data_IF_279381565690
#
_entry.id   IF_279381565690
#
_cell.length_a   1.000
_cell.length_b   1.000
_cell.length_c   1.000
_cell.angle_alpha   90.00
_cell.angle_beta   90.00
_cell.angle_gamma   90.00
#
_symmetry.space_group_name_H-M   'P 1'
#
loop_
_entity.id
_entity.type
_entity.pdbx_description
1 polymer ?
#
# COMPACT_ATOMS: atom_id res chain seq x y z
N UNK A 1 40.81 31.59 -26.40
CA UNK A 1 39.87 31.55 -27.63
C UNK A 1 39.07 30.13 -27.79
N UNK A 2 37.76 30.07 -27.76
CA UNK A 2 36.99 29.63 -26.88
C UNK A 2 36.88 27.75 -27.33
N UNK A 3 35.56 27.57 -26.38
CA UNK A 3 34.95 25.87 -25.92
C UNK A 3 34.62 25.61 -27.15
N UNK A 4 34.35 24.13 -27.70
CA UNK A 4 33.15 23.62 -28.10
C UNK A 4 33.04 22.29 -27.72
N UNK A 5 32.36 21.72 -26.36
CA UNK A 5 31.77 20.47 -26.26
C UNK A 5 30.62 20.32 -27.23
N UNK A 6 30.61 18.65 -27.92
CA UNK A 6 29.36 18.17 -28.65
C UNK A 6 28.38 17.92 -27.32
N UNK A 7 27.26 18.81 -27.51
CA UNK A 7 26.23 18.38 -27.57
C UNK A 7 25.52 17.46 -28.74
N UNK A 8 25.49 16.18 -28.39
CA UNK A 8 24.49 15.64 -29.23
C UNK A 8 22.87 15.72 -28.53
N UNK A 9 22.33 16.23 -29.30
CA UNK A 9 20.71 16.49 -28.87
C UNK A 9 19.88 15.28 -28.93
N UNK A 10 18.93 15.88 -27.79
CA UNK A 10 17.67 14.93 -27.37
C UNK A 10 17.05 14.85 -29.17
N UNK A 11 16.27 13.98 -29.23
CA UNK A 11 14.82 13.80 -29.25
C UNK A 11 13.81 12.29 -28.44
N UNK A 12 13.25 12.51 -27.56
CA UNK A 12 12.15 12.45 -27.70
C UNK A 12 11.70 11.92 -25.81
N UNK A 13 11.08 13.12 -25.34
CA UNK A 13 9.98 13.02 -24.17
C UNK A 13 8.86 11.80 -24.36
N UNK A 14 9.67 10.45 -24.58
CA UNK A 14 8.52 10.00 -24.58
C UNK A 14 8.13 9.72 -23.28
N UNK A 15 6.86 10.83 -23.37
CA UNK A 15 5.83 10.74 -21.98
C UNK A 15 5.48 9.21 -21.69
N UNK A 16 6.04 8.68 -21.13
CA UNK A 16 5.33 7.88 -20.13
C UNK A 16 3.76 8.74 -19.30
N UNK A 17 3.03 8.46 -20.02
CA UNK A 17 1.61 8.03 -19.31
C UNK A 17 2.08 8.33 -17.94
N UNK A 18 2.42 9.01 -16.97
CA UNK A 18 1.74 8.77 -15.59
C UNK A 18 0.35 8.69 -15.83
N UNK A 19 0.17 7.45 -15.61
CA UNK A 19 -0.84 6.92 -14.85
C UNK A 19 -0.61 7.52 -13.59
N UNK A 20 -1.23 8.68 -13.15
CA UNK A 20 -1.54 9.27 -12.37
C UNK A 20 -2.71 8.08 -12.03
N UNK A 21 -1.66 6.77 -11.05
CA UNK A 21 -2.44 5.85 -10.56
C UNK A 21 -2.96 6.93 -8.99
N UNK A 22 -4.08 6.87 -8.68
CA UNK A 22 -4.39 7.79 -7.44
C UNK A 22 -3.83 7.29 -6.28
N UNK A 23 -2.47 8.14 -5.81
CA UNK A 23 -1.67 7.27 -4.61
C UNK A 23 -2.44 6.83 -3.95
N UNK A 24 -2.45 5.54 -3.31
CA UNK A 24 -3.03 5.09 -2.46
C UNK A 24 -2.21 5.89 -0.94
N UNK A 25 -3.25 5.70 0.25
CA UNK A 25 -2.35 6.16 1.40
C UNK A 25 -2.91 5.36 2.62
N UNK A 26 -1.76 4.72 2.45
CA UNK A 26 -2.07 4.17 4.14
C UNK A 26 -2.18 5.40 5.51
N UNK A 27 -3.61 5.29 5.86
CA UNK A 27 -4.15 5.79 6.62
C UNK A 27 -3.12 5.56 8.43
N UNK A 28 -3.32 4.02 8.31
CA UNK A 28 -2.67 2.98 9.69
C UNK A 28 -2.34 2.12 9.53
N UNK A 29 -1.33 1.07 9.97
CA UNK A 29 -1.03 0.01 9.82
C UNK A 29 -1.03 -0.91 11.38
N UNK A 30 -1.82 -1.90 11.52
CA UNK A 30 -2.08 -2.43 13.13
C UNK A 30 -1.50 -3.83 12.80
N UNK A 31 -0.41 -4.96 13.40
CA UNK A 31 -0.01 -5.98 13.56
C UNK A 31 -0.15 -6.77 14.43
N UNK A 32 0.17 -7.80 14.35
CA UNK A 32 -0.22 -8.96 15.69
C UNK A 32 1.28 -8.46 16.25
N UNK A 33 1.14 -9.22 17.26
CA UNK A 33 2.77 -8.94 18.25
C UNK A 33 3.33 -9.96 17.82
N UNK A 34 3.20 -11.43 17.00
CA UNK A 34 3.80 -12.37 16.72
C UNK A 34 4.28 -11.99 14.81
N UNK A 35 3.79 -10.43 14.71
CA UNK A 35 4.02 -10.80 13.08
C UNK A 35 3.70 -11.71 11.84
N UNK A 36 3.13 -12.34 12.23
CA UNK A 36 1.97 -12.97 11.37
C UNK A 36 0.78 -12.32 10.57
N UNK A 37 0.13 -11.31 11.30
CA UNK A 37 -1.45 -10.68 10.70
C UNK A 37 -0.83 -9.21 10.98
N UNK A 38 -0.90 -8.41 9.88
CA UNK A 38 -1.06 -7.15 9.74
C UNK A 38 -2.23 -6.50 8.59
N UNK A 39 -3.07 -5.24 9.20
CA UNK A 39 -4.18 -5.00 8.61
C UNK A 39 -3.35 -3.45 8.14
N UNK A 40 -3.52 -3.46 7.02
CA UNK A 40 -3.47 -1.70 6.47
C UNK A 40 -4.85 -1.27 5.91
N UNK A 41 -5.21 0.06 6.85
CA UNK A 41 -6.68 0.76 6.62
C UNK A 41 -5.82 2.21 4.88
N UNK A 42 -6.19 1.23 4.05
CA UNK A 42 -5.76 2.23 2.72
C UNK A 42 -7.09 3.47 2.82
N UNK A 43 -6.73 4.16 2.07
CA UNK A 43 -7.52 5.41 1.71
C UNK A 43 -7.25 6.08 -0.06
N UNK A 44 -7.70 5.94 -0.96
CA UNK A 44 -7.75 6.42 -1.54
C UNK A 44 -8.76 7.48 -2.60
N UNK A 45 -8.54 8.57 -2.68
CA UNK A 45 -9.56 9.57 -2.90
C UNK A 45 -10.53 9.69 -2.19
N UNK A 46 -11.65 8.75 -2.32
CA UNK A 46 -13.13 8.78 -1.68
C UNK A 46 -13.15 7.46 -1.29
N UNK A 47 -12.38 6.50 -1.35
CA UNK A 47 -12.53 5.14 -1.41
C UNK A 47 -11.53 4.99 0.09
N UNK A 48 -12.10 3.88 0.38
CA UNK A 48 -11.65 3.18 1.86
C UNK A 48 -11.78 2.15 2.23
N UNK A 49 -10.47 1.13 2.26
CA UNK A 49 -10.57 -0.56 2.86
C UNK A 49 -9.62 -0.72 3.07
N UNK A 50 -9.70 -2.16 3.66
CA UNK A 50 -8.64 -2.24 4.65
C UNK A 50 -8.03 -3.43 3.77
N UNK A 51 -6.38 -3.93 3.92
CA UNK A 51 -5.71 -4.77 3.19
C UNK A 51 -4.91 -6.00 4.64
N UNK A 52 -5.33 -6.97 4.24
CA UNK A 52 -5.11 -8.16 5.40
C UNK A 52 -3.87 -8.45 4.47
N UNK A 53 -2.73 -8.44 5.59
CA UNK A 53 -1.32 -9.13 5.33
C UNK A 53 -0.83 -10.60 5.93
N UNK A 54 -0.46 -11.81 5.76
CA UNK A 54 -0.55 -12.81 6.41
C UNK A 54 1.19 -12.87 6.48
N UNK A 55 2.47 -12.83 7.03
CA UNK A 55 3.14 -12.75 7.03
C UNK A 55 4.13 -11.56 5.91
N UNK A 56 4.61 -12.12 4.98
CA UNK A 56 4.89 -10.98 3.80
C UNK A 56 4.24 -10.78 2.68
N UNK A 57 2.85 -11.30 2.77
CA UNK A 57 2.74 -11.36 1.52
C UNK A 57 0.93 -11.24 1.63
N UNK A 58 0.34 -10.21 0.55
CA UNK A 58 -1.36 -9.96 0.55
C UNK A 58 -1.98 -11.31 1.22
N UNK A 59 -2.96 -11.49 1.92
CA UNK A 59 -3.39 -12.04 2.13
C UNK A 59 -5.26 -12.20 1.15
N UNK A 60 -5.62 -10.70 1.56
CA UNK A 60 -6.93 -10.41 0.84
C UNK A 60 -6.25 -8.97 0.73
N UNK A 61 -7.09 -8.35 -0.48
CA UNK A 61 -7.25 -6.52 -0.45
C UNK A 61 -8.20 -6.27 -0.93
N UNK A 62 -8.82 -4.87 -0.46
CA UNK A 62 -10.50 -4.50 -0.53
C UNK A 62 -11.26 -5.07 0.36
N UNK A 63 -10.60 -4.84 1.35
CA UNK A 63 -11.70 -5.36 2.85
C UNK A 63 -12.52 -4.17 3.09
N UNK A 64 -13.71 -4.65 3.54
CA UNK A 64 -14.11 -3.50 4.54
C UNK A 64 -14.05 -4.16 5.89
N UNK A 65 -14.19 -2.80 7.28
CA UNK A 65 -13.47 -3.69 8.48
C UNK A 65 -14.40 -4.96 8.95
N UNK A 66 -15.95 -4.89 8.93
CA UNK A 66 -16.51 -6.21 9.52
C UNK A 66 -15.66 -7.64 8.79
N UNK A 67 -15.09 -7.87 7.26
CA UNK A 67 -14.81 -8.43 6.71
C UNK A 67 -12.97 -8.81 7.07
N UNK A 68 -12.43 -7.97 7.69
CA UNK A 68 -11.42 -8.19 8.65
C UNK A 68 -11.45 -8.29 9.89
N UNK A 69 -12.20 -8.42 10.37
CA UNK A 69 -12.60 -8.83 11.59
C UNK A 69 -13.33 -10.33 11.74
N UNK A 70 -14.34 -10.62 10.77
CA UNK A 70 -14.20 -11.71 10.72
C UNK A 70 -13.21 -13.07 10.07
N UNK A 71 -11.80 -12.46 9.23
CA UNK A 71 -11.39 -12.92 8.86
C UNK A 71 -10.22 -13.48 10.10
N UNK A 72 -10.12 -12.15 10.88
CA UNK A 72 -9.34 -12.27 12.06
C UNK A 72 -9.41 -13.27 13.07
N UNK A 73 -10.84 -13.04 13.50
CA UNK A 73 -11.62 -13.56 14.59
C UNK A 73 -11.75 -15.99 13.57
N UNK A 74 -12.03 -15.78 12.69
CA UNK A 74 -11.61 -17.27 12.11
C UNK A 74 -10.32 -17.48 12.30
N UNK A 75 -9.53 -16.84 12.61
CA UNK A 75 -7.66 -17.05 13.01
C UNK A 75 -7.43 -17.25 14.21
N UNK A 76 -8.39 -16.94 14.82
CA UNK A 76 -7.95 -16.90 16.49
C UNK A 76 -7.04 -15.80 16.50
N UNK A 77 -7.22 -14.62 16.02
CA UNK A 77 -6.59 -13.38 16.57
C UNK A 77 -7.96 -11.94 16.52
N UNK A 78 -7.87 -11.50 18.01
CA UNK A 78 -8.96 -10.73 17.90
C UNK A 78 -8.45 -9.04 17.58
N UNK A 79 -9.41 -8.40 17.61
CA UNK A 79 -8.82 -6.72 17.04
C UNK A 79 -7.78 -6.09 18.35
N UNK A 80 -8.48 -6.44 19.44
CA UNK A 80 -7.56 -5.87 20.69
C UNK A 80 -6.01 -6.31 20.81
N UNK A 81 -5.60 -7.35 20.36
CA UNK A 81 -4.45 -8.11 19.90
C UNK A 81 -3.20 -7.43 19.01
N UNK A 82 -4.19 -6.48 18.32
CA UNK A 82 -3.43 -6.07 17.29
C UNK A 82 -2.84 -4.48 17.86
N UNK A 83 -1.66 -4.55 17.40
CA UNK A 83 -1.02 -3.09 17.86
C UNK A 83 -0.30 -2.32 16.41
N UNK A 84 -0.61 -0.66 16.95
CA UNK A 84 -0.36 -0.20 16.27
C UNK A 84 1.30 0.10 15.57
N UNK A 85 1.44 0.38 14.23
CA UNK A 85 3.13 0.21 13.68
C UNK A 85 3.93 1.05 13.78
#
# INVERSE_FOLDING_TARGET
MQVKCRLVGSPAARSRRTVVGVAEWIQGSFSTPDGLWRVEAIRERNRFWYRLWHVDRIYQDRLVIGTVEYFLGQNGVDWADLVED
#
